data_IF_373215713309
#
_entry.id   IF_373215713309
#
_cell.length_a   1.000
_cell.length_b   1.000
_cell.length_c   1.000
_cell.angle_alpha   90.00
_cell.angle_beta   90.00
_cell.angle_gamma   90.00
#
_symmetry.space_group_name_H-M   'P 1'
#
loop_
_entity.id
_entity.type
_entity.pdbx_description
1 polymer ?
#
# COMPACT_ATOMS: atom_id res chain seq x y z
N UNK A 1 6.45 -2.43 3.69
CA UNK A 1 7.74 -3.28 3.60
C UNK A 1 8.88 -2.91 2.33
N UNK A 2 8.44 -2.70 1.02
CA UNK A 2 8.72 -1.84 0.19
C UNK A 2 9.95 -0.76 0.25
N UNK A 3 8.42 0.31 1.14
CA UNK A 3 9.22 1.62 1.23
C UNK A 3 9.77 1.33 2.54
N UNK A 4 10.25 0.55 3.34
CA UNK A 4 11.42 0.52 4.78
C UNK A 4 12.91 -0.02 3.55
N UNK A 5 12.50 -0.21 2.91
CA UNK A 5 13.75 -1.49 1.95
C UNK A 5 14.23 -0.12 1.42
N UNK A 6 13.63 1.20 0.73
CA UNK A 6 14.03 1.66 -0.76
C UNK A 6 14.66 2.64 0.46
N UNK A 7 13.79 3.50 1.84
CA UNK A 7 14.74 4.15 2.38
C UNK A 7 15.98 3.80 3.00
N UNK A 8 16.14 2.13 3.44
CA UNK A 8 17.66 2.00 3.89
C UNK A 8 18.46 2.18 2.66
N UNK A 9 18.00 1.05 1.57
CA UNK A 9 18.60 1.35 0.52
C UNK A 9 19.71 2.89 -0.23
N UNK A 10 18.74 3.94 0.11
CA UNK A 10 18.89 5.23 -0.20
C UNK A 10 19.55 5.55 1.24
N UNK A 11 19.40 5.58 2.49
CA UNK A 11 20.44 5.82 3.41
C UNK A 11 21.74 5.47 3.60
N UNK A 12 21.67 3.77 3.18
CA UNK A 12 23.22 3.11 2.61
C UNK A 12 23.99 3.90 1.52
N UNK A 13 22.84 4.57 0.59
CA UNK A 13 23.57 4.40 -0.74
C UNK A 13 23.94 5.56 -0.64
N UNK A 14 23.73 7.30 0.05
CA UNK A 14 23.62 8.40 0.51
C UNK A 14 25.44 8.34 1.17
N UNK A 15 25.07 7.38 2.62
CA UNK A 15 26.34 7.34 3.14
C UNK A 15 27.91 6.87 2.45
N UNK A 16 27.68 5.94 1.45
CA UNK A 16 28.52 5.27 0.27
C UNK A 16 29.13 6.57 0.00
N UNK A 17 27.70 7.31 -1.00
CA UNK A 17 28.65 8.67 -1.43
C UNK A 17 29.77 9.68 -0.89
N UNK A 18 28.81 9.75 0.63
CA UNK A 18 29.86 10.60 1.18
C UNK A 18 30.89 10.40 1.43
N UNK A 19 31.21 9.07 1.92
CA UNK A 19 32.48 8.50 2.15
C UNK A 19 33.29 8.74 1.08
N UNK A 20 33.26 8.85 -0.29
CA UNK A 20 34.15 9.33 -1.07
C UNK A 20 34.47 10.30 -1.69
N UNK A 21 33.93 11.11 -0.76
CA UNK A 21 33.68 12.86 -1.33
C UNK A 21 33.68 13.36 -2.43
N UNK A 22 32.74 11.75 -3.66
CA UNK A 22 32.63 12.91 -4.85
C UNK A 22 31.16 13.05 -4.54
N UNK A 23 30.37 13.99 -3.39
CA UNK A 23 29.19 14.95 -2.92
C UNK A 23 28.66 15.83 -3.75
N UNK A 24 29.62 16.54 -4.28
CA UNK A 24 29.17 18.00 -4.69
C UNK A 24 29.36 17.56 -6.68
N UNK A 25 29.85 16.90 -6.47
CA UNK A 25 29.53 16.38 -8.61
C UNK A 25 28.43 16.73 -9.45
N UNK A 26 28.77 16.93 -10.40
CA UNK A 26 27.46 17.17 -11.34
C UNK A 26 27.23 16.01 -11.84
N UNK A 27 25.68 15.35 -11.64
CA UNK A 27 25.36 14.27 -12.07
C UNK A 27 23.75 14.53 -12.73
N UNK A 28 23.94 13.65 -13.84
CA UNK A 28 22.73 13.38 -15.17
C UNK A 28 21.45 12.81 -14.13
N UNK A 29 20.03 13.23 -14.22
CA UNK A 29 18.56 12.51 -13.92
C UNK A 29 19.21 11.00 -14.07
N UNK A 30 19.00 10.93 -15.50
CA UNK A 30 19.56 9.72 -16.32
C UNK A 30 20.76 8.74 -15.70
N UNK A 31 21.91 9.33 -15.21
CA UNK A 31 22.94 8.25 -14.29
C UNK A 31 22.26 8.67 -13.10
N UNK A 32 21.48 9.67 -12.18
CA UNK A 32 21.10 9.62 -11.27
C UNK A 32 20.04 8.01 -11.03
N UNK A 33 18.92 7.66 -12.00
CA UNK A 33 17.96 7.02 -11.54
C UNK A 33 18.62 5.55 -12.45
N UNK A 34 19.59 5.23 -13.10
CA UNK A 34 20.35 4.41 -13.57
C UNK A 34 21.36 3.49 -12.54
N UNK A 35 22.29 4.47 -11.96
CA UNK A 35 23.83 3.76 -11.71
C UNK A 35 23.29 4.05 -10.37
N UNK A 36 22.22 4.39 -9.52
CA UNK A 36 22.12 4.68 -8.43
C UNK A 36 20.22 3.59 -8.24
N UNK A 37 20.11 2.61 -7.29
CA UNK A 37 18.86 2.03 -7.25
C UNK A 37 17.85 2.76 -6.49
N UNK A 38 18.43 3.57 -5.66
CA UNK A 38 17.77 4.07 -4.79
C UNK A 38 16.06 4.78 -5.34
N UNK A 39 16.18 5.67 -6.26
CA UNK A 39 15.26 6.87 -6.41
C UNK A 39 13.83 5.57 -7.61
N UNK A 40 14.55 4.96 -8.30
CA UNK A 40 13.36 3.98 -8.57
C UNK A 40 13.13 2.96 -7.90
N UNK A 41 13.45 2.41 -6.61
CA UNK A 41 13.27 2.06 -5.64
C UNK A 41 11.87 3.19 -4.70
N UNK A 42 12.44 4.09 -4.61
CA UNK A 42 11.70 5.34 -3.69
C UNK A 42 10.30 5.40 -4.34
N UNK A 43 10.28 5.48 -5.77
CA UNK A 43 9.27 5.78 -6.77
C UNK A 43 8.42 4.35 -6.85
N UNK A 44 9.05 3.05 -7.17
CA UNK A 44 8.05 1.99 -6.76
C UNK A 44 7.34 1.99 -5.59
N UNK A 45 8.38 2.25 -4.71
CA UNK A 45 7.64 1.57 -3.16
C UNK A 45 7.02 2.98 -3.16
N UNK A 46 6.01 3.76 -3.54
CA UNK A 46 5.08 4.70 -3.18
C UNK A 46 4.12 4.35 -3.96
N UNK A 47 3.86 3.95 -5.55
CA UNK A 47 3.06 3.92 -6.49
C UNK A 47 2.30 2.56 -6.07
N UNK A 48 3.32 2.07 -5.36
CA UNK A 48 2.84 0.09 -5.53
C UNK A 48 1.71 -0.11 -4.58
N UNK A 49 2.63 0.33 -3.42
CA UNK A 49 1.92 0.24 -1.93
C UNK A 49 0.29 0.99 -1.99
N UNK A 50 0.21 2.29 -2.67
CA UNK A 50 -0.78 3.23 -3.23
C UNK A 50 -1.59 2.26 -3.49
N UNK A 51 -1.41 1.84 -4.88
CA UNK A 51 -2.45 1.17 -5.57
C UNK A 51 -2.68 -0.47 -5.08
N UNK A 52 -2.24 -0.78 -4.20
CA UNK A 52 -2.68 -2.16 -3.45
C UNK A 52 -3.59 -1.77 -2.42
N UNK A 53 -3.13 -0.45 -1.63
CA UNK A 53 -4.39 -0.42 -0.32
C UNK A 53 -5.49 -0.15 -1.58
N UNK A 54 -5.77 0.46 -2.56
CA UNK A 54 -6.95 0.91 -3.16
C UNK A 54 -7.59 -0.11 -3.98
N UNK A 55 -6.86 -1.44 -4.27
CA UNK A 55 -7.27 -2.51 -4.52
C UNK A 55 -7.87 -3.02 -3.91
N UNK A 56 -7.57 -3.55 -2.27
CA UNK A 56 -7.89 -4.10 -1.40
C UNK A 56 -9.01 -3.35 -0.52
N UNK A 57 -8.93 -2.03 -0.84
CA UNK A 57 -9.83 -1.52 -0.28
C UNK A 57 -11.53 -1.25 -0.98
N UNK A 58 -11.65 -1.44 -2.63
CA UNK A 58 -12.17 -2.16 -3.62
C UNK A 58 -13.00 -3.18 -3.53
N UNK A 59 -11.62 -4.62 -3.26
CA UNK A 59 -12.51 -5.56 -2.90
C UNK A 59 -13.44 -5.57 -1.76
N UNK A 60 -12.82 -5.14 -0.98
CA UNK A 60 -14.21 -4.88 0.00
C UNK A 60 -15.89 -4.42 -0.21
N UNK A 61 -15.21 -3.25 -0.69
CA UNK A 61 -16.81 -2.53 -1.12
C UNK A 61 -17.25 -3.66 -2.22
N UNK A 62 -16.57 -4.24 -3.11
CA UNK A 62 -17.36 -5.68 -3.89
C UNK A 62 -17.77 -6.90 -3.38
N UNK A 63 -17.06 -7.08 -1.99
CA UNK A 63 -17.67 -7.92 -1.43
C UNK A 63 -18.79 -7.78 -0.81
N UNK A 64 -18.76 -6.69 -0.07
CA UNK A 64 -20.61 -6.17 0.65
C UNK A 64 -21.16 -6.00 -0.29
N UNK A 65 -21.43 -5.30 -1.50
CA UNK A 65 -22.72 -4.51 -2.06
C UNK A 65 -22.85 -5.70 -3.13
N UNK A 66 -21.64 -6.41 -4.14
CA UNK A 66 -22.25 -7.58 -4.84
C UNK A 66 -21.46 -8.79 -4.21
N UNK A 67 -21.75 -9.39 -3.46
CA UNK A 67 -21.70 -10.40 -2.57
C UNK A 67 -22.11 -11.62 -3.83
N UNK A 68 -22.99 -11.67 -4.25
CA UNK A 68 -23.43 -12.69 -5.67
C UNK A 68 -22.09 -12.83 -6.53
N UNK A 69 -21.76 -11.84 -7.60
CA UNK A 69 -21.07 -11.80 -8.11
C UNK A 69 -19.62 -11.91 -7.48
N UNK A 70 -19.83 -11.44 -6.51
CA UNK A 70 -18.29 -11.53 -6.05
C UNK A 70 -17.58 -12.84 -5.57
N UNK A 71 -18.55 -13.58 -5.21
CA UNK A 71 -18.37 -15.46 -4.89
C UNK A 71 -18.41 -15.96 -6.20
N UNK A 72 -19.22 -15.56 -7.55
CA UNK A 72 -18.72 -16.55 -8.61
C UNK A 72 -17.44 -15.93 -8.92
N UNK A 73 -16.78 -14.95 -9.31
CA UNK A 73 -15.35 -14.73 -8.94
C UNK A 73 -14.12 -15.29 -8.72
N UNK A 74 -14.12 -16.86 -9.33
CA UNK A 74 -12.90 -17.59 -8.18
C UNK A 74 -11.37 -16.83 -8.48
N UNK A 75 -11.32 -15.70 -9.18
CA UNK A 75 -9.51 -15.49 -9.53
C UNK A 75 -9.56 -13.66 -8.94
N UNK A 76 -10.14 -13.69 -8.84
CA UNK A 76 -10.77 -12.05 -8.06
C UNK A 76 -9.41 -11.72 -7.59
N UNK A 77 -8.63 -11.98 -6.88
CA UNK A 77 -7.53 -11.14 -6.21
C UNK A 77 -6.32 -11.45 -6.69
N UNK A 78 -6.04 -12.62 -7.79
CA UNK A 78 -5.17 -12.72 -8.97
C UNK A 78 -5.14 -11.34 -9.93
N UNK A 79 -6.49 -11.52 -10.65
CA UNK A 79 -6.98 -10.21 -11.54
C UNK A 79 -6.23 -8.56 -10.42
N UNK A 80 -6.68 -8.60 -9.23
CA UNK A 80 -6.78 -6.84 -9.00
C UNK A 80 -5.09 -7.29 -8.61
N UNK A 81 -4.86 -7.81 -8.04
CA UNK A 81 -2.82 -7.88 -7.50
C UNK A 81 -1.98 -7.39 -9.15
N UNK A 82 -2.74 -7.90 -9.99
CA UNK A 82 -2.13 -8.08 -11.57
C UNK A 82 -2.69 -6.59 -12.00
N UNK A 83 -3.72 -6.07 -12.06
CA UNK A 83 -4.47 -4.83 -11.54
C UNK A 83 -3.42 -3.63 -11.74
N UNK A 84 -3.10 -3.68 -10.08
CA UNK A 84 -2.11 -2.90 -9.20
C UNK A 84 -0.40 -2.94 -9.87
N UNK A 85 -0.10 -4.03 -9.99
CA UNK A 85 1.21 -4.20 -10.60
C UNK A 85 1.25 -3.30 -12.13
N UNK A 86 0.44 -3.93 -13.04
CA UNK A 86 0.55 -3.15 -14.39
C UNK A 86 0.02 -1.57 -14.50
N UNK A 87 -0.87 -1.26 -13.33
CA UNK A 87 -1.30 0.17 -12.82
C UNK A 87 0.43 1.21 -12.34
N UNK A 88 1.18 0.50 -11.26
CA UNK A 88 1.86 0.52 -10.86
C UNK A 88 3.07 0.87 -11.82
N UNK A 89 3.08 0.00 -12.99
CA UNK A 89 4.55 -0.12 -13.94
C UNK A 89 4.08 0.89 -15.13
N UNK A 90 3.45 1.25 -15.32
CA UNK A 90 2.55 2.57 -16.23
C UNK A 90 3.22 3.40 -15.84
N UNK A 91 2.60 3.88 -14.42
CA UNK A 91 3.17 5.09 -14.24
C UNK A 91 4.60 5.47 -13.88
N UNK A 92 5.59 4.24 -13.15
CA UNK A 92 6.83 3.83 -13.41
C UNK A 92 7.36 4.06 -14.69
N UNK A 93 6.70 3.33 -16.04
CA UNK A 93 7.58 3.61 -17.46
C UNK A 93 7.18 5.27 -17.89
N UNK A 94 6.18 5.70 -17.34
CA UNK A 94 5.78 7.29 -17.68
C UNK A 94 7.06 8.18 -16.94
N UNK A 95 7.36 7.65 -16.23
CA UNK A 95 8.91 8.82 -14.95
C UNK A 95 10.22 8.00 -15.91
N UNK A 96 10.17 6.91 -16.48
CA UNK A 96 11.43 6.63 -17.46
C UNK A 96 11.45 7.69 -18.46
N UNK A 97 10.20 7.67 -19.23
CA UNK A 97 10.53 7.91 -20.60
C UNK A 97 10.82 9.79 -20.07
N UNK A 98 10.05 9.87 -19.67
CA UNK A 98 10.36 11.66 -18.77
C UNK A 98 12.04 11.93 -18.62
N UNK A 99 12.43 11.14 -18.02
CA UNK A 99 14.16 11.30 -17.40
C UNK A 99 14.79 10.70 -18.51
N UNK A 100 14.26 9.81 -19.80
CA UNK A 100 15.46 9.89 -21.07
C UNK A 100 15.07 10.83 -21.85
N UNK A 101 13.98 11.44 -22.42
CA UNK A 101 13.94 12.65 -23.02
C UNK A 101 14.10 14.10 -22.80
N UNK A 102 14.13 14.05 -21.32
CA UNK A 102 14.52 15.54 -20.50
C UNK A 102 15.79 15.43 -19.59
N UNK A 103 16.45 14.92 -19.86
CA UNK A 103 17.80 14.94 -18.70
C UNK A 103 17.96 16.39 -18.00
N UNK A 104 18.11 16.48 -16.84
CA UNK A 104 18.36 17.18 -16.10
C UNK A 104 19.27 17.22 -15.17
N UNK A 105 20.50 18.30 -15.06
CA UNK A 105 21.56 18.40 -14.70
C UNK A 105 21.28 18.46 -12.77
N UNK A 106 21.97 17.82 -11.98
CA UNK A 106 21.93 18.28 -10.67
C UNK A 106 23.35 18.68 -10.25
N UNK A 107 23.09 19.65 -9.24
CA UNK A 107 24.34 19.90 -8.87
C UNK A 107 25.34 18.72 -7.98
N UNK A 108 24.36 17.99 -7.15
CA UNK A 108 24.94 17.05 -6.54
C UNK A 108 24.47 15.19 -6.73
N UNK A 109 24.84 14.64 -6.03
CA UNK A 109 24.81 13.03 -6.21
C UNK A 109 23.86 12.55 -5.20
N UNK A 110 23.45 13.38 -4.65
CA UNK A 110 21.94 13.39 -3.71
C UNK A 110 21.17 12.40 -4.43
N UNK A 111 20.69 12.33 -5.51
CA UNK A 111 19.49 12.05 -6.08
C UNK A 111 18.48 11.64 -5.71
N UNK A 112 17.78 12.88 -5.17
CA UNK A 112 16.55 13.19 -4.73
C UNK A 112 15.71 12.93 -5.65
N UNK A 113 14.54 12.15 -5.51
CA UNK A 113 13.38 11.71 -6.48
C UNK A 113 12.82 13.11 -6.99
N UNK A 114 12.32 14.27 -6.84
CA UNK A 114 12.34 15.35 -7.25
C UNK A 114 12.98 15.66 -7.80
N UNK A 115 14.14 16.20 -7.67
CA UNK A 115 15.68 16.19 -8.52
C UNK A 115 15.89 15.27 -9.81
N UNK A 116 15.78 14.12 -9.41
CA UNK A 116 15.86 13.09 -10.50
C UNK A 116 15.07 12.72 -11.71
N UNK A 117 13.36 13.07 -11.57
CA UNK A 117 12.67 12.96 -12.25
C UNK A 117 12.11 14.25 -12.62
N UNK A 118 12.58 15.05 -12.17
CA UNK A 118 11.86 16.66 -12.47
C UNK A 118 10.49 16.98 -11.41
N UNK A 119 10.27 18.19 -11.24
CA UNK A 119 9.46 18.55 -10.34
C UNK A 119 8.02 18.52 -10.32
N UNK A 120 7.43 18.38 -11.69
CA UNK A 120 6.75 18.07 -12.67
C UNK A 120 5.86 16.80 -12.42
N UNK A 121 6.60 16.05 -12.74
CA UNK A 121 6.24 14.32 -12.67
C UNK A 121 6.32 14.24 -11.30
N UNK A 122 7.45 14.56 -10.24
CA UNK A 122 7.34 14.59 -8.83
C UNK A 122 5.97 14.93 -8.10
N UNK A 123 5.72 16.26 -8.94
CA UNK A 123 4.34 16.79 -8.10
C UNK A 123 3.08 15.66 -8.41
N UNK A 124 2.78 15.24 -9.78
CA UNK A 124 2.28 13.90 -10.08
C UNK A 124 1.88 13.10 -9.64
N UNK A 125 3.14 12.67 -8.70
CA UNK A 125 3.10 11.41 -8.78
C UNK A 125 3.01 10.87 -7.20
N UNK A 126 3.63 12.00 -6.37
CA UNK A 126 2.91 12.29 -4.51
C UNK A 126 1.87 12.68 -5.12
N UNK A 127 1.27 13.52 -5.74
CA UNK A 127 -0.59 13.57 -5.70
C UNK A 127 -1.27 12.90 -5.96
N UNK A 128 -0.90 11.75 -6.63
CA UNK A 128 -1.84 10.64 -7.49
C UNK A 128 -1.90 9.39 -6.05
N UNK A 129 -0.74 9.89 -5.40
CA UNK A 129 -0.01 8.33 -4.16
C UNK A 129 -1.42 8.93 -2.78
N UNK A 130 -0.89 9.95 -2.50
CA UNK A 130 -1.71 10.68 -1.59
C UNK A 130 -3.50 10.56 -1.68
N UNK A 131 -3.51 10.70 -3.17
CA UNK A 131 -5.26 10.53 -3.66
C UNK A 131 -5.78 9.21 -3.46
N UNK A 132 -5.17 8.38 -3.98
CA UNK A 132 -5.29 7.41 -3.62
C UNK A 132 -5.71 6.40 -2.52
N UNK A 133 -4.44 6.81 -1.65
CA UNK A 133 -4.46 6.35 -0.05
C UNK A 133 -5.79 7.09 0.36
N UNK A 134 -5.73 8.47 0.30
CA UNK A 134 -7.54 9.34 0.86
C UNK A 134 -8.68 8.41 0.35
N UNK A 135 -8.53 8.19 -0.75
CA UNK A 135 -9.63 7.65 -1.48
C UNK A 135 -10.11 6.23 -0.54
N UNK A 136 -8.78 5.42 -0.52
CA UNK A 136 -9.06 3.72 -0.12
C UNK A 136 -9.43 4.33 1.64
N UNK A 137 -9.07 5.00 2.08
CA UNK A 137 -9.89 5.43 3.58
C UNK A 137 -11.45 5.67 3.07
N UNK A 138 -11.50 6.78 2.27
CA UNK A 138 -12.85 7.08 2.52
C UNK A 138 -13.88 5.81 2.11
N UNK A 139 -13.16 4.72 1.19
CA UNK A 139 -13.81 3.83 0.68
C UNK A 139 -14.06 2.48 2.09
N UNK A 140 -12.71 2.32 2.87
CA UNK A 140 -12.78 1.39 3.73
C UNK A 140 -13.93 2.18 4.79
N UNK A 141 -13.80 3.03 5.50
CA UNK A 141 -14.65 4.15 6.71
C UNK A 141 -16.29 4.04 5.94
N UNK A 142 -16.29 3.75 4.37
CA UNK A 142 -17.78 3.60 3.83
C UNK A 142 -18.00 2.59 4.17
N UNK A 143 -17.10 1.84 3.84
CA UNK A 143 -17.87 0.04 3.76
C UNK A 143 -17.86 -0.87 5.45
N UNK A 144 -17.05 0.30 6.46
CA UNK A 144 -17.23 -0.22 7.92
C UNK A 144 -18.35 0.57 8.06
N UNK A 145 -19.00 1.32 7.61
CA UNK A 145 -20.60 1.94 8.21
C UNK A 145 -21.19 1.32 7.93
N UNK A 146 -21.27 0.82 6.51
CA UNK A 146 -22.58 -0.16 5.62
C UNK A 146 -22.72 -1.21 6.55
N UNK A 147 -21.63 -1.74 6.98
CA UNK A 147 -21.44 -3.27 7.33
C UNK A 147 -22.52 -3.11 8.85
N UNK A 148 -21.78 -2.26 9.63
CA UNK A 148 -22.11 -1.91 11.33
C UNK A 148 -23.97 -1.40 11.13
N UNK A 149 -24.16 -1.07 10.01
CA UNK A 149 -25.70 -0.47 9.87
C UNK A 149 -26.53 -1.76 9.75
N UNK A 150 -26.17 -2.44 8.63
CA UNK A 150 -26.60 -3.93 8.01
C UNK A 150 -26.73 -5.25 8.81
N UNK A 151 -25.71 -5.59 9.51
CA UNK A 151 -24.99 -6.58 9.55
C UNK A 151 -25.02 -7.32 11.44
N UNK A 152 -25.38 -7.78 12.20
CA UNK A 152 -24.91 -7.98 13.68
C UNK A 152 -23.31 -8.93 13.53
N UNK A 153 -22.53 -8.01 13.52
CA UNK A 153 -21.00 -8.81 13.27
C UNK A 153 -20.48 -9.61 14.66
N UNK A 154 -20.36 -10.58 14.27
CA UNK A 154 -19.16 -11.22 15.37
C UNK A 154 -17.85 -11.04 16.00
N UNK A 155 -17.85 -10.96 17.04
CA UNK A 155 -16.69 -10.32 17.39
C UNK A 155 -15.53 -10.11 16.99
N UNK A 156 -15.01 -11.38 16.00
CA UNK A 156 -14.02 -11.48 15.71
C UNK A 156 -13.88 -10.57 14.15
N UNK A 157 -15.11 -10.74 13.50
CA UNK A 157 -15.00 -10.03 12.24
C UNK A 157 -15.24 -8.45 12.27
N UNK A 158 -15.75 -8.55 13.53
CA UNK A 158 -15.77 -6.38 14.37
C UNK A 158 -14.22 -6.59 14.34
N UNK A 159 -13.35 -7.13 14.91
CA UNK A 159 -11.90 -6.84 15.13
C UNK A 159 -11.38 -6.54 14.26
N UNK A 160 -11.44 -7.55 12.48
CA UNK A 160 -10.47 -7.52 11.55
C UNK A 160 -10.99 -6.35 11.12
N UNK A 161 -12.58 -5.72 10.56
CA UNK A 161 -12.70 -4.44 10.52
C UNK A 161 -12.32 -3.17 11.25
N UNK A 162 -11.75 -3.37 12.39
CA UNK A 162 -11.22 -2.00 13.03
C UNK A 162 -9.43 -2.20 13.09
N UNK A 163 -8.99 -3.43 12.70
CA UNK A 163 -7.85 -3.54 12.40
C UNK A 163 -7.46 -3.42 10.96
N UNK A 164 -8.43 -2.96 9.93
CA UNK A 164 -8.08 -2.71 8.82
C UNK A 164 -8.28 -0.98 8.40
N UNK A 165 -9.42 -0.51 9.21
CA UNK A 165 -9.72 1.11 9.31
C UNK A 165 -8.14 1.50 9.90
N UNK A 166 -7.78 1.11 11.23
CA UNK A 166 -6.67 1.34 11.67
C UNK A 166 -5.50 1.39 10.70
N UNK A 167 -5.32 0.28 9.48
CA UNK A 167 -4.03 -0.18 8.90
C UNK A 167 -4.24 0.90 8.15
N UNK A 168 -5.32 1.62 7.09
CA UNK A 168 -5.57 2.36 6.39
C UNK A 168 -5.56 3.92 7.12
N UNK A 169 -5.69 3.68 7.98
CA UNK A 169 -5.84 5.31 8.59
C UNK A 169 -3.75 5.41 9.23
N UNK A 170 -3.77 4.65 9.50
CA UNK A 170 -1.90 4.71 9.89
C UNK A 170 -1.33 5.09 8.59
N UNK A 171 -1.94 4.34 7.80
CA UNK A 171 -1.06 4.74 6.17
C UNK A 171 -1.51 6.22 5.32
N UNK A 172 -2.84 6.59 5.63
CA UNK A 172 -2.86 7.69 5.40
C UNK A 172 -2.29 8.80 6.15
N UNK A 173 -2.28 9.00 7.53
CA UNK A 173 -1.41 10.03 8.03
C UNK A 173 0.58 9.73 8.16
N UNK A 174 0.62 8.48 7.70
CA UNK A 174 1.97 8.73 7.62
C UNK A 174 2.67 8.28 6.56
N UNK A 175 1.56 7.98 5.27
CA UNK A 175 2.15 8.88 3.74
C UNK A 175 1.51 10.15 3.10
N UNK A 176 0.58 10.81 3.32
CA UNK A 176 -0.60 11.96 2.76
C UNK A 176 1.02 13.04 3.08
N UNK A 177 1.01 13.11 4.52
CA UNK A 177 1.28 14.07 5.65
C UNK A 177 2.71 14.61 5.00
N UNK A 178 3.56 13.42 4.62
CA UNK A 178 4.99 13.34 4.59
C UNK A 178 4.93 13.38 3.25
N UNK A 179 4.10 13.17 2.14
CA UNK A 179 4.07 13.29 0.37
C UNK A 179 3.88 15.03 0.46
N UNK A 180 2.88 15.71 1.27
CA UNK A 180 2.77 16.98 1.62
C UNK A 180 3.81 17.86 1.87
N UNK A 181 4.31 17.22 2.78
CA UNK A 181 5.93 18.33 3.07
C UNK A 181 6.85 18.34 2.09
N UNK A 182 6.75 16.74 1.74
CA UNK A 182 7.94 17.01 0.42
C UNK A 182 7.45 17.57 -0.87
N UNK A 183 6.26 17.74 -1.23
CA UNK A 183 5.77 19.03 -2.15
C UNK A 183 6.36 20.28 -1.72
N UNK A 184 5.88 20.34 -0.52
CA UNK A 184 6.39 22.05 0.17
C UNK A 184 7.47 22.46 -0.18
N UNK A 185 8.04 21.86 0.14
CA UNK A 185 10.07 21.50 0.14
C UNK A 185 10.25 21.52 -1.45
N UNK A 186 9.77 21.08 -2.44
CA UNK A 186 9.85 20.85 -3.83
C UNK A 186 9.43 22.09 -4.56
N UNK A 187 8.43 22.62 -4.09
CA UNK A 187 8.21 24.37 -4.70
C UNK A 187 8.76 25.31 -4.08
N UNK A 188 9.52 24.91 -2.68
CA UNK A 188 10.40 25.99 -2.10
C UNK A 188 9.14 27.04 -1.46
N UNK A 189 7.72 26.51 -0.92
CA UNK A 189 6.85 27.41 -0.70
C UNK A 189 5.84 26.29 0.04
N UNK A 190 6.22 27.22 1.36
CA UNK A 190 7.42 27.81 2.01
C UNK A 190 8.44 26.90 1.89
N UNK A 191 9.77 28.12 2.43
CA UNK A 191 10.88 27.30 3.02
C UNK A 191 11.01 26.48 4.19
N UNK A 192 10.86 25.14 4.14
CA UNK A 192 11.73 24.22 4.97
C UNK A 192 12.75 24.49 5.28
N UNK A 193 12.73 24.03 6.56
CA UNK A 193 14.15 23.45 7.34
C UNK A 193 14.48 22.03 7.05
N UNK A 194 15.71 21.59 6.13
CA UNK A 194 15.74 20.33 6.17
C UNK A 194 15.77 19.48 7.12
N UNK A 195 15.71 19.83 8.45
CA UNK A 195 14.93 19.01 9.67
C UNK A 195 13.47 18.80 9.50
N UNK A 196 12.79 19.43 9.23
CA UNK A 196 11.60 18.91 8.75
C UNK A 196 11.13 18.48 8.01
N UNK A 197 11.97 18.61 6.78
CA UNK A 197 11.75 17.32 5.84
C UNK A 197 12.93 16.06 6.13
N UNK A 198 13.57 16.53 6.36
CA UNK A 198 14.54 14.71 7.20
C UNK A 198 13.21 13.90 7.97
N UNK A 199 12.10 14.71 9.41
CA UNK A 199 11.53 14.20 9.98
C UNK A 199 10.13 13.55 9.10
N UNK A 200 10.19 14.28 8.13
CA UNK A 200 9.07 14.16 7.04
C UNK A 200 9.14 12.58 6.54
N UNK A 201 10.65 12.92 5.67
CA UNK A 201 11.47 10.91 5.62
C UNK A 201 11.37 9.74 6.41
N UNK A 202 11.30 9.90 7.81
CA UNK A 202 11.37 9.33 8.92
C UNK A 202 9.68 8.45 9.01
N UNK A 203 8.69 9.77 8.91
CA UNK A 203 7.70 9.10 9.00
C UNK A 203 7.43 7.72 7.76
N UNK A 204 7.94 7.63 6.62
CA UNK A 204 7.84 6.55 5.72
C UNK A 204 8.61 5.26 6.42
N UNK A 205 9.89 5.83 6.83
CA UNK A 205 10.33 4.44 7.51
C UNK A 205 9.49 4.00 8.61
N UNK A 206 8.56 4.64 9.72
CA UNK A 206 8.08 4.24 10.68
C UNK A 206 6.58 3.63 10.22
N UNK A 207 6.14 4.04 9.06
CA UNK A 207 5.38 3.60 8.57
C UNK A 207 5.35 1.76 8.34
N UNK A 208 6.33 1.66 7.63
CA UNK A 208 6.86 0.46 7.58
C UNK A 208 6.72 -0.60 8.42
N UNK A 209 7.39 -0.06 9.71
CA UNK A 209 7.72 -0.26 11.09
C UNK A 209 6.69 -0.82 12.08
N UNK A 210 5.50 -0.07 11.89
CA UNK A 210 4.45 0.51 12.47
C UNK A 210 3.52 -0.68 11.42
N UNK A 211 3.60 -0.65 9.95
CA UNK A 211 2.37 -1.87 9.66
C UNK A 211 2.80 -3.17 10.25
N UNK A 212 4.21 -3.44 10.01
CA UNK A 212 4.72 -4.79 10.81
C UNK A 212 3.55 -5.51 11.86
N UNK A 213 4.31 -4.05 13.32
CA UNK A 213 3.66 -4.52 14.28
C UNK A 213 2.54 -4.81 14.39
N UNK A 214 1.79 -3.98 13.60
CA UNK A 214 0.12 -4.07 13.51
C UNK A 214 -0.03 -5.81 13.00
N UNK A 215 0.37 -5.79 11.30
CA UNK A 215 0.05 -7.45 11.48
C UNK A 215 0.94 -8.01 12.20
N UNK A 216 1.83 -8.05 12.87
CA UNK A 216 1.87 -8.90 14.11
C UNK A 216 0.90 -9.20 14.68
N UNK A 217 0.75 -8.08 15.52
CA UNK A 217 -0.22 -8.18 16.96
C UNK A 217 -1.61 -8.51 16.60
N UNK A 218 -1.85 -7.83 15.32
CA UNK A 218 -4.10 -7.84 15.10
C UNK A 218 -3.86 -9.45 14.24
N UNK A 219 -3.40 -9.90 13.04
CA UNK A 219 -3.19 -10.86 12.32
C UNK A 219 -2.89 -12.39 13.21
N UNK A 220 -3.80 -13.31 14.11
CA UNK A 220 -3.13 -14.43 14.48
C UNK A 220 -2.92 -14.96 13.60
N UNK A 221 -3.55 -15.38 12.54
CA UNK A 221 -3.36 -16.01 11.29
C UNK A 221 -1.25 -15.92 10.99
N UNK A 222 -1.18 -14.45 10.97
CA UNK A 222 0.53 -14.21 10.40
C UNK A 222 1.22 -14.80 11.78
N UNK A 223 0.31 -14.29 12.78
CA UNK A 223 1.56 -15.05 14.11
C UNK A 223 1.74 -16.72 14.20
N UNK A 224 0.89 -17.18 13.70
CA UNK A 224 0.93 -18.58 13.81
C UNK A 224 1.54 -18.96 12.43
N UNK A 225 1.72 -18.41 11.57
CA UNK A 225 2.98 -18.56 10.75
C UNK A 225 4.40 -17.90 10.88
N UNK A 226 4.42 -17.47 11.32
CA UNK A 226 5.79 -16.64 11.97
C UNK A 226 6.18 -17.48 12.97
N UNK A 227 5.26 -17.64 14.08
CA UNK A 227 5.85 -18.88 15.20
C UNK A 227 6.28 -20.01 14.34
N UNK A 228 5.30 -20.65 13.69
CA UNK A 228 5.41 -21.47 12.86
C UNK A 228 6.84 -21.81 11.68
N UNK A 229 7.25 -20.75 11.30
CA UNK A 229 8.53 -20.46 10.55
C UNK A 229 9.59 -20.02 11.13
N UNK A 230 9.63 -19.71 12.37
CA UNK A 230 10.89 -19.11 13.64
C UNK A 230 10.85 -20.19 14.44
N UNK A 231 9.96 -21.19 14.73
CA UNK A 231 9.83 -22.24 16.19
C UNK A 231 10.10 -23.56 15.41
N UNK A 232 9.00 -24.13 13.82
CA UNK A 232 8.96 -25.14 13.24
C UNK A 232 10.00 -24.80 12.02
N UNK A 233 11.42 -24.58 12.01
CA UNK A 233 12.07 -24.92 10.89
C UNK A 233 11.60 -25.51 9.58
N UNK A 234 11.39 -25.69 8.87
CA UNK A 234 11.17 -26.39 7.36
C UNK A 234 10.62 -27.88 8.13
N UNK A 235 10.15 -28.39 8.31
CA UNK A 235 9.06 -29.65 8.36
C UNK A 235 7.74 -29.72 8.30
N UNK A 236 7.35 -30.06 7.09
CA UNK A 236 5.71 -30.10 6.56
C UNK A 236 4.86 -29.09 6.13
N UNK A 237 5.36 -28.58 4.84
CA UNK A 237 4.34 -28.03 4.00
C UNK A 237 3.07 -28.83 3.17
N UNK A 238 3.36 -30.33 3.57
CA UNK A 238 2.47 -31.15 2.56
C UNK A 238 1.20 -30.96 3.64
N UNK A 239 1.26 -31.33 5.00
CA UNK A 239 0.50 -31.65 5.85
C UNK A 239 -1.13 -31.12 6.24
N UNK A 240 -0.74 -29.50 5.60
CA UNK A 240 -2.11 -28.68 6.38
C UNK A 240 -2.91 -28.57 5.16
N UNK A 241 -2.74 -28.39 4.07
CA UNK A 241 -3.19 -28.09 2.54
C UNK A 241 -4.71 -29.13 2.77
N UNK A 242 -4.81 -30.76 3.23
CA UNK A 242 -5.94 -31.28 3.75
C UNK A 242 -7.28 -31.15 4.73
N UNK A 243 -6.33 -30.45 5.70
CA UNK A 243 -7.53 -29.87 6.49
C UNK A 243 -7.94 -28.66 6.32
N UNK A 244 -7.53 -28.00 5.70
CA UNK A 244 -8.33 -26.42 4.90
C UNK A 244 -9.74 -26.71 4.50
N UNK A 245 -8.88 -27.95 3.52
CA UNK A 245 -10.32 -28.70 2.21
C UNK A 245 -11.70 -28.72 2.79
N UNK A 246 -11.20 -30.04 4.15
CA UNK A 246 -12.29 -29.91 5.04
C UNK A 246 -12.68 -28.92 5.77
N UNK A 247 -12.40 -28.49 6.17
CA UNK A 247 -12.61 -27.38 6.96
C UNK A 247 -13.88 -26.10 6.03
N UNK A 248 -13.17 -26.25 4.76
CA UNK A 248 -14.22 -25.03 3.68
C UNK A 248 -15.03 -25.80 3.76
N UNK A 249 -15.47 -26.93 3.42
CA UNK A 249 -16.81 -27.78 2.66
C UNK A 249 -17.32 -27.80 3.74
N UNK A 250 -17.01 -28.06 5.34
CA UNK A 250 -17.79 -28.24 6.85
C UNK A 250 -18.21 -26.46 6.34
N UNK A 251 -18.38 -25.39 6.30
CA UNK A 251 -18.55 -24.21 6.43
C UNK A 251 -19.24 -23.98 5.30
N UNK A 252 -19.77 -24.42 3.70
CA UNK A 252 -20.11 -24.68 2.75
C UNK A 252 -21.77 -24.97 3.34
N UNK A 253 -21.75 -25.82 3.90
CA UNK A 253 -23.52 -26.33 4.15
C UNK A 253 -24.07 -25.33 5.58
N UNK A 254 -24.82 -24.74 5.30
CA UNK A 254 -25.77 -24.22 5.99
C UNK A 254 -24.70 -22.73 6.81
N UNK A 255 -26.44 -21.88 7.13
CA UNK A 255 -27.67 -22.13 6.79
C UNK A 255 -27.94 -21.10 5.40
N UNK A 256 -28.63 -21.71 4.28
CA UNK A 256 -28.67 -21.41 3.23
C UNK A 256 -30.70 -20.21 3.78
N UNK A 257 -30.53 -21.03 4.59
CA UNK A 257 -32.41 -20.48 4.84
C UNK A 257 -32.39 -18.70 5.82
N UNK A 258 -31.62 -17.95 6.24
CA UNK A 258 -31.69 -16.99 6.64
C UNK A 258 -31.39 -15.82 5.87
N UNK A 259 -30.69 -16.22 4.62
CA UNK A 259 -30.24 -15.18 3.56
C UNK A 259 -31.30 -14.71 2.71
N UNK A 260 -32.14 -16.26 2.35
CA UNK A 260 -32.91 -16.08 1.50
C UNK A 260 -34.21 -15.12 2.20
N UNK A 261 -34.48 -15.01 3.30
CA UNK A 261 -35.18 -14.65 4.18
C UNK A 261 -34.99 -13.00 3.59
N UNK A 262 -33.66 -12.40 3.56
CA UNK A 262 -33.58 -10.66 3.79
C UNK A 262 -33.53 -10.27 2.38
N UNK A 263 -33.53 -11.40 1.57
CA UNK A 263 -33.34 -10.81 -0.12
C UNK A 263 -34.89 -11.08 -0.39
N UNK A 264 -36.04 -11.89 0.10
CA UNK A 264 -37.19 -11.70 -0.35
C UNK A 264 -38.31 -10.17 0.80
N UNK A 265 -37.42 -10.03 1.74
CA UNK A 265 -37.97 -8.89 2.93
C UNK A 265 -37.41 -7.65 2.17
N UNK A 266 -36.66 -7.68 1.18
CA UNK A 266 -35.82 -6.18 0.27
C UNK A 266 -36.93 -6.26 -1.06
N UNK A 267 -37.60 -6.76 -1.35
CA UNK A 267 -38.22 -6.97 -2.60
C UNK A 267 -39.63 -6.38 -2.14
N UNK A 268 -40.42 -7.00 -1.20
CA UNK A 268 -41.80 -6.44 -0.61
C UNK A 268 -41.46 -5.06 -0.54
N UNK A 269 -40.51 -4.79 0.28
CA UNK A 269 -40.47 -2.94 0.34
C UNK A 269 -40.15 -1.54 -0.70
N UNK A 270 -39.77 -2.68 -2.29
CA UNK A 270 -39.25 -1.75 -3.47
C UNK A 270 -40.77 -2.15 -4.29
N UNK A 271 -41.90 -2.80 -3.89
CA UNK A 271 -43.07 -2.34 -4.15
C UNK A 271 -44.37 -2.03 -3.82
N UNK A 272 -44.01 -1.14 -2.57
CA UNK A 272 -44.87 0.08 -1.84
C UNK A 272 -44.49 1.00 -2.41
#
# INVERSE_FOLDING_TARGET
MLNGISLVACGFGREWVLRKEDFFEQITSFDCMFKMPWPILMLLAGIFPASANFIISLERFFAVYFCNSYRSWKNHKQFMLFGATVYSLLIFSIAMSTVFFFPITNPDKMCVVTNSVGIVYATFHYTICSFTYFVSFIVVVYVWIAVRKHRTMGKHEQRMQHTSVGITLTSVIFTVIPNCVVLMDAWHQPKLSELIVGIAYCFYGLQSCLCLVVFIAFRPEFNARLKALIFCGIHRTHAHHNSWSRASNARLVRPRDHQQQIVAKAEENLNL
#
